data_IF_006477211241
#
_entry.id   IF_006477211241
#
_cell.length_a   1.000
_cell.length_b   1.000
_cell.length_c   1.000
_cell.angle_alpha   90.00
_cell.angle_beta   90.00
_cell.angle_gamma   90.00
#
_symmetry.space_group_name_H-M   'P 1'
#
loop_
_entity.id
_entity.type
_entity.pdbx_description
1 polymer ?
#
# COMPACT_ATOMS: atom_id res chain seq x y z
N UNK A 1 -27.15 -55.95 3.08
CA UNK A 1 -27.87 -54.19 2.69
C UNK A 1 -26.47 -53.32 2.49
N UNK A 2 -26.12 -53.41 1.29
CA UNK A 2 -25.20 -52.12 1.05
C UNK A 2 -25.16 -50.91 1.61
N UNK A 3 -24.17 -50.83 2.50
CA UNK A 3 -24.53 -49.06 3.46
C UNK A 3 -23.44 -48.63 2.42
N UNK A 4 -24.03 -47.62 1.62
CA UNK A 4 -23.66 -46.99 0.51
C UNK A 4 -22.83 -45.38 1.64
N UNK A 5 -21.30 -45.37 2.05
CA UNK A 5 -21.03 -44.23 3.16
C UNK A 5 -20.71 -43.10 1.88
N UNK A 6 -21.32 -42.16 1.88
CA UNK A 6 -21.12 -40.94 0.92
C UNK A 6 -20.40 -40.31 1.45
N UNK A 7 -19.55 -40.04 1.07
CA UNK A 7 -18.18 -39.42 1.34
C UNK A 7 -18.72 -37.68 0.68
N UNK A 8 -18.82 -37.08 1.81
CA UNK A 8 -19.23 -35.59 1.54
C UNK A 8 -17.78 -35.12 1.50
N UNK A 9 -17.12 -34.89 0.63
CA UNK A 9 -16.01 -34.04 0.17
C UNK A 9 -15.97 -32.77 0.73
N UNK A 10 -15.55 -32.23 1.73
CA UNK A 10 -15.68 -30.95 2.04
C UNK A 10 -14.78 -30.39 1.41
N UNK A 11 -14.83 -29.52 0.28
CA UNK A 11 -13.80 -28.22 -0.16
C UNK A 11 -13.63 -27.41 0.74
N UNK A 12 -12.46 -27.72 1.15
CA UNK A 12 -12.30 -26.39 2.19
C UNK A 12 -12.03 -25.18 0.89
N UNK A 13 -12.86 -24.94 0.66
CA UNK A 13 -12.20 -23.16 -0.25
C UNK A 13 -11.62 -22.95 0.87
N UNK A 14 -10.79 -22.67 0.89
CA UNK A 14 -9.19 -21.30 1.39
C UNK A 14 -9.57 -20.51 0.93
N UNK A 15 -10.11 -19.53 1.35
CA UNK A 15 -10.58 -17.74 1.36
C UNK A 15 -9.36 -17.90 0.97
N UNK A 16 -8.90 -17.78 0.54
CA UNK A 16 -7.13 -17.29 0.08
C UNK A 16 -6.99 -15.49 0.77
N UNK A 17 -6.81 -15.38 2.11
CA UNK A 17 -7.30 -13.91 2.46
C UNK A 17 -5.84 -13.95 2.07
N UNK A 18 -5.70 -12.24 2.03
CA UNK A 18 -4.73 -11.48 1.44
C UNK A 18 -4.50 -10.20 2.42
N UNK A 19 -3.14 -9.83 1.95
CA UNK A 19 -3.03 -8.78 3.35
C UNK A 19 -1.94 -7.52 2.09
N UNK A 20 -1.92 -6.17 2.51
CA UNK A 20 -1.15 -5.50 1.54
C UNK A 20 0.07 -5.24 2.60
N UNK A 21 1.27 -5.66 2.21
CA UNK A 21 2.83 -5.41 2.91
C UNK A 21 3.60 -4.51 2.38
N UNK A 22 3.33 -3.81 0.84
CA UNK A 22 4.49 -2.68 0.27
C UNK A 22 3.69 -2.08 -0.26
N UNK A 23 4.75 -0.64 -0.66
CA UNK A 23 3.81 -0.15 -1.88
C UNK A 23 5.02 0.04 -2.86
N UNK A 24 5.38 -0.23 -4.14
CA UNK A 24 6.04 0.41 -5.16
C UNK A 24 5.51 1.45 -6.27
N UNK A 25 6.49 2.04 -6.78
CA UNK A 25 6.19 3.26 -7.76
C UNK A 25 7.35 3.33 -8.88
N UNK A 26 6.70 4.42 -10.42
CA UNK A 26 7.86 4.33 -10.93
C UNK A 26 9.12 5.16 -10.13
N UNK A 27 10.34 4.76 -10.18
CA UNK A 27 11.48 5.41 -9.60
C UNK A 27 11.91 6.87 -10.29
N UNK A 28 11.24 7.80 -10.58
CA UNK A 28 11.51 9.18 -11.54
C UNK A 28 10.08 9.31 -11.14
N UNK A 29 9.40 10.99 -11.12
CA UNK A 29 7.85 11.65 -11.06
C UNK A 29 8.06 12.67 -11.35
N UNK A 30 7.24 13.29 -12.45
CA UNK A 30 7.16 14.00 -12.79
C UNK A 30 6.30 14.88 -11.97
N UNK A 31 6.37 16.54 -11.77
CA UNK A 31 5.24 17.40 -11.13
C UNK A 31 4.20 17.33 -11.76
N UNK A 32 3.02 17.56 -11.70
CA UNK A 32 1.64 18.13 -12.36
C UNK A 32 1.26 16.76 -13.49
N UNK A 33 1.99 15.51 -13.14
CA UNK A 33 1.74 14.25 -13.91
C UNK A 33 0.92 13.23 -12.83
N UNK A 34 0.09 11.87 -13.54
CA UNK A 34 0.04 11.24 -12.81
C UNK A 34 0.75 9.80 -12.97
N UNK A 35 1.13 9.06 -12.02
CA UNK A 35 1.49 7.89 -11.79
C UNK A 35 0.42 6.59 -10.95
N UNK A 36 1.34 5.56 -10.93
CA UNK A 36 0.58 4.13 -10.52
C UNK A 36 1.16 4.06 -9.18
N UNK A 37 0.68 4.06 -8.22
CA UNK A 37 1.08 3.40 -6.75
C UNK A 37 0.27 2.57 -7.00
N UNK A 38 1.31 1.09 -6.75
CA UNK A 38 0.77 -0.14 -6.55
C UNK A 38 1.26 -0.69 -5.41
N UNK A 39 0.17 -1.01 -4.17
CA UNK A 39 0.06 -1.65 -2.88
C UNK A 39 -0.02 -3.34 -3.20
N UNK A 40 1.33 -3.93 -2.81
CA UNK A 40 1.87 -4.57 -2.95
C UNK A 40 0.97 -6.05 -2.14
N UNK A 41 0.44 -6.87 -2.67
CA UNK A 41 -0.33 -7.86 -1.75
C UNK A 41 0.27 -9.12 -1.99
N UNK A 42 0.74 -9.78 -0.75
CA UNK A 42 0.75 -11.64 -0.27
C UNK A 42 -0.51 -12.23 0.30
N UNK A 43 -0.38 -13.78 0.34
CA UNK A 43 -1.43 -14.65 1.20
C UNK A 43 -1.22 -14.07 2.73
N UNK A 44 -2.42 -13.99 3.15
CA UNK A 44 -2.37 -14.17 5.00
C UNK A 44 -2.98 -15.21 5.44
N UNK A 45 -3.51 -15.62 6.72
CA UNK A 45 -3.61 -16.55 7.30
C UNK A 45 -5.48 -16.29 7.79
N UNK A 46 -5.13 -15.02 8.07
CA UNK A 46 -6.47 -14.42 9.00
C UNK A 46 -6.92 -13.62 7.48
N UNK A 47 -8.22 -13.21 8.38
CA UNK A 47 -9.31 -12.25 7.37
C UNK A 47 -8.48 -10.45 7.87
N UNK A 48 -8.53 -9.57 6.59
CA UNK A 48 -8.05 -8.51 6.50
C UNK A 48 -8.97 -7.71 5.90
N UNK A 49 -9.33 -6.03 6.41
CA UNK A 49 -9.81 -5.68 5.81
C UNK A 49 -9.55 -4.35 5.83
N UNK A 50 -8.04 -3.87 4.60
CA UNK A 50 -7.83 -2.60 3.81
C UNK A 50 -8.82 -1.69 3.97
N UNK A 51 -9.06 -0.73 4.71
CA UNK A 51 -9.98 0.41 4.57
C UNK A 51 -9.53 1.28 3.68
N UNK A 52 -8.69 1.95 3.90
CA UNK A 52 -7.40 2.96 3.01
C UNK A 52 -6.38 3.24 2.97
N UNK A 53 -5.49 4.10 2.27
CA UNK A 53 -4.60 4.41 1.92
C UNK A 53 -4.16 6.11 1.88
N UNK A 54 -3.29 6.55 2.75
CA UNK A 54 -3.03 7.80 2.58
C UNK A 54 -1.36 8.03 2.24
N UNK A 55 -0.66 8.74 1.21
CA UNK A 55 0.52 9.04 0.69
C UNK A 55 0.83 10.63 1.14
N UNK A 56 2.50 10.55 1.19
CA UNK A 56 2.93 11.93 0.91
C UNK A 56 4.32 11.91 0.89
N UNK A 57 4.90 13.11 0.66
CA UNK A 57 6.29 13.16 0.13
C UNK A 57 7.21 14.03 1.39
N UNK A 58 8.54 13.30 1.63
CA UNK A 58 9.63 14.32 2.22
C UNK A 58 10.63 13.96 1.97
N UNK A 59 11.36 14.93 2.56
CA UNK A 59 12.87 15.35 1.96
C UNK A 59 13.45 14.22 3.07
N UNK A 60 14.11 13.39 2.34
CA UNK A 60 15.27 12.30 3.73
C UNK A 60 15.88 13.26 4.35
N UNK A 61 16.09 12.58 5.84
CA UNK A 61 15.40 11.32 5.99
C UNK A 61 13.93 11.38 6.82
N UNK A 62 13.31 12.53 6.64
CA UNK A 62 12.23 12.61 6.74
C UNK A 62 11.71 12.49 8.26
N UNK A 63 10.66 12.72 8.33
CA UNK A 63 10.13 12.57 10.15
C UNK A 63 9.38 11.25 10.31
N UNK A 64 9.91 10.47 11.24
CA UNK A 64 9.33 9.12 11.35
C UNK A 64 7.99 8.96 11.79
N UNK A 65 7.36 8.24 11.23
CA UNK A 65 5.87 7.88 11.39
C UNK A 65 5.05 9.36 10.87
N UNK A 66 5.27 9.64 9.95
CA UNK A 66 4.52 11.02 9.10
C UNK A 66 4.30 10.46 7.93
N UNK A 67 3.78 10.80 7.07
CA UNK A 67 3.70 11.32 5.29
C UNK A 67 4.26 12.20 4.86
N UNK A 68 4.85 13.21 5.20
CA UNK A 68 5.49 14.16 4.90
C UNK A 68 4.48 15.59 4.38
N UNK A 69 4.64 16.28 3.43
CA UNK A 69 3.73 17.39 2.58
C UNK A 69 3.06 16.27 1.59
N UNK A 70 2.42 17.35 0.90
CA UNK A 70 1.63 17.06 -0.47
C UNK A 70 0.59 15.75 -0.11
N UNK A 71 -0.06 15.51 0.95
CA UNK A 71 -1.11 14.40 0.95
C UNK A 71 -1.88 13.87 -0.07
N UNK A 72 -1.81 12.61 -0.57
CA UNK A 72 -3.23 12.45 -1.16
C UNK A 72 -4.12 11.16 -0.23
N UNK A 73 -4.88 10.99 -0.39
CA UNK A 73 -5.55 9.41 -0.27
C UNK A 73 -6.50 8.64 -1.02
N UNK A 74 -6.75 7.20 -0.85
CA UNK A 74 -7.82 6.60 -1.62
C UNK A 74 -8.34 5.45 -0.44
N UNK A 75 -9.89 5.22 -1.06
CA UNK A 75 -10.57 4.33 -0.21
C UNK A 75 -10.14 3.00 -0.98
N UNK A 76 -10.36 2.22 -0.13
CA UNK A 76 -9.97 0.93 -0.81
C UNK A 76 -11.12 -0.31 -0.79
N UNK A 77 -11.60 -0.03 0.70
CA UNK A 77 -12.85 -0.84 0.74
C UNK A 77 -13.11 -2.48 0.64
N UNK A 78 -13.98 -2.95 0.29
CA UNK A 78 -14.11 -4.62 0.12
C UNK A 78 -14.02 -4.68 -1.18
N UNK A 79 -13.45 -3.40 -2.11
CA UNK A 79 -13.68 -3.97 -3.95
C UNK A 79 -11.95 -4.20 -3.67
N UNK A 80 -11.26 -3.60 -3.11
CA UNK A 80 -9.84 -3.75 -3.40
C UNK A 80 -9.35 -4.17 -2.40
N UNK A 81 -9.32 -4.38 -0.87
CA UNK A 81 -8.95 -5.46 -0.02
C UNK A 81 -9.15 -6.57 -0.66
N UNK A 82 -8.06 -7.88 -0.23
CA UNK A 82 -8.54 -9.18 0.44
C UNK A 82 -8.13 -9.85 -1.25
N UNK A 83 -8.06 -8.85 -2.10
CA UNK A 83 -7.98 -9.84 -3.72
C UNK A 83 -7.56 -10.89 -4.10
N UNK A 84 -7.58 -11.80 -3.30
CA UNK A 84 -6.62 -13.34 -3.77
C UNK A 84 -5.15 -12.96 -3.95
N UNK A 85 -4.25 -11.89 -3.27
CA UNK A 85 -2.85 -11.60 -3.75
C UNK A 85 -2.61 -11.01 -4.61
N UNK A 86 -3.69 -10.46 -5.29
CA UNK A 86 -3.89 -9.49 -6.16
C UNK A 86 -3.32 -7.98 -6.21
N UNK A 87 -1.90 -7.56 -6.88
CA UNK A 87 -1.53 -5.66 -6.22
C UNK A 87 -2.44 -5.22 -6.48
N UNK A 88 -3.16 -4.03 -6.00
CA UNK A 88 -3.77 -3.50 -5.57
C UNK A 88 -3.45 -1.30 -6.62
N UNK A 89 -3.91 -1.15 -7.32
CA UNK A 89 -3.28 0.16 -7.82
C UNK A 89 -4.16 0.96 -7.62
N UNK A 90 -3.65 2.27 -7.35
CA UNK A 90 -3.80 3.39 -7.18
C UNK A 90 -3.44 4.59 -8.71
N UNK A 91 -3.90 5.32 -8.97
CA UNK A 91 -3.60 6.42 -10.22
C UNK A 91 -3.68 7.45 -9.01
N UNK A 92 -2.34 8.14 -8.70
CA UNK A 92 -2.09 9.08 -7.90
C UNK A 92 -1.61 10.17 -8.59
N UNK A 93 -1.71 11.29 -7.85
CA UNK A 93 -0.82 12.86 -8.86
C UNK A 93 0.33 12.97 -8.11
N UNK A 94 0.95 13.32 -8.75
CA UNK A 94 2.49 14.11 -8.13
C UNK A 94 2.14 15.86 -8.01
N UNK A 95 1.99 16.53 -6.96
CA UNK A 95 1.58 17.66 -6.68
C UNK A 95 2.68 18.50 -7.77
N UNK A 96 2.35 19.67 -8.02
CA UNK A 96 2.85 20.83 -8.77
C UNK A 96 3.62 21.26 -8.03
N UNK A 97 3.51 21.65 -6.77
CA UNK A 97 4.65 22.39 -5.38
C UNK A 97 5.56 21.43 -5.16
N UNK A 98 5.58 20.16 -5.81
CA UNK A 98 7.31 19.46 -6.32
C UNK A 98 8.47 19.57 -7.29
N UNK A 99 7.47 21.26 -8.33
CA UNK A 99 8.33 21.81 -9.33
C UNK A 99 9.58 22.51 -8.83
N UNK A 100 9.08 23.21 -7.12
CA UNK A 100 10.27 23.89 -6.83
C UNK A 100 11.76 23.41 -6.82
N UNK A 101 12.40 24.54 -6.32
CA UNK A 101 13.76 24.55 -6.24
C UNK A 101 14.15 23.14 -4.69
N UNK A 102 13.77 23.39 -4.36
CA UNK A 102 13.60 22.40 -3.25
C UNK A 102 13.47 20.94 -3.20
N UNK A 103 13.03 20.74 -4.62
CA UNK A 103 12.40 19.15 -4.83
C UNK A 103 12.86 19.33 -6.11
N UNK A 104 12.66 20.00 -7.12
CA UNK A 104 13.38 19.17 -8.79
C UNK A 104 14.79 18.91 -8.73
N UNK A 105 14.91 17.77 -9.38
CA UNK A 105 15.82 17.33 -9.68
C UNK A 105 16.58 15.85 -7.86
N UNK A 106 15.97 16.45 -6.88
CA UNK A 106 16.29 15.50 -5.78
C UNK A 106 15.44 14.33 -5.42
N UNK A 107 16.33 13.30 -4.56
CA UNK A 107 15.51 12.05 -4.11
C UNK A 107 14.54 12.77 -3.08
N UNK A 108 13.50 12.20 -2.78
CA UNK A 108 12.60 12.57 -2.15
C UNK A 108 11.92 10.99 -1.76
N UNK A 109 11.23 11.12 -0.13
CA UNK A 109 10.62 10.14 0.58
C UNK A 109 8.84 9.81 0.13
N UNK A 110 8.39 8.99 -0.87
CA UNK A 110 7.35 8.70 -1.02
C UNK A 110 7.16 7.83 0.05
N UNK A 111 5.95 8.51 0.87
CA UNK A 111 5.75 7.68 1.97
C UNK A 111 3.90 7.46 2.01
N UNK A 112 3.66 5.87 2.55
CA UNK A 112 2.20 5.37 2.52
C UNK A 112 1.96 5.29 3.61
N UNK A 113 0.93 4.76 4.26
CA UNK A 113 0.46 4.91 5.48
C UNK A 113 -0.95 3.70 5.45
N UNK A 114 -1.30 2.63 5.36
CA UNK A 114 -2.42 1.89 5.15
C UNK A 114 -3.10 1.86 6.45
N UNK A 115 -4.15 2.12 6.43
CA UNK A 115 -5.19 1.38 7.03
C UNK A 115 -5.57 0.47 7.36
N UNK A 116 -6.10 -0.90 7.76
CA UNK A 116 -6.20 -1.70 7.55
C UNK A 116 -6.87 -2.15 9.66
N UNK A 117 -8.16 -3.36 9.07
CA UNK A 117 -8.52 -4.19 10.31
C UNK A 117 -7.84 -5.88 10.64
N UNK A 118 -7.74 -6.09 11.39
CA UNK A 118 -6.98 -7.19 11.30
C UNK A 118 -8.15 -8.63 12.14
N UNK A 119 -8.08 -9.77 11.69
CA UNK A 119 -8.91 -10.63 11.94
C UNK A 119 -10.33 -10.39 12.27
N UNK A 120 -11.34 -11.68 13.28
CA UNK A 120 -12.73 -11.39 13.51
C UNK A 120 -12.99 -10.53 14.77
N UNK A 121 -12.13 -9.70 14.84
CA UNK A 121 -12.79 -8.48 15.94
C UNK A 121 -12.06 -7.32 15.64
N UNK A 122 -11.67 -7.58 14.29
CA UNK A 122 -11.71 -6.42 13.33
C UNK A 122 -10.59 -5.36 13.93
N UNK A 123 -9.06 -5.63 14.52
CA UNK A 123 -8.20 -5.12 15.06
C UNK A 123 -7.32 -4.00 14.60
N UNK A 124 -7.79 -2.73 14.72
CA UNK A 124 -6.78 -1.44 13.93
C UNK A 124 -5.19 -1.17 13.51
N UNK A 125 -5.14 -1.41 12.67
CA UNK A 125 -3.51 -1.11 12.40
C UNK A 125 -3.13 0.10 11.24
N UNK A 126 -2.75 0.93 11.62
CA UNK A 126 -1.69 1.28 10.30
C UNK A 126 -0.57 1.44 10.26
N UNK A 127 -0.14 0.98 9.04
CA UNK A 127 1.37 0.41 8.68
C UNK A 127 1.42 1.36 7.76
N UNK A 128 3.24 2.03 7.57
CA UNK A 128 3.52 2.84 7.00
C UNK A 128 4.59 2.12 6.41
N UNK A 129 5.12 2.43 5.06
CA UNK A 129 6.12 2.18 4.01
C UNK A 129 6.83 3.39 3.16
N UNK A 130 7.75 3.51 3.12
CA UNK A 130 8.31 4.20 1.79
C UNK A 130 9.14 3.74 1.68
N UNK A 131 9.03 4.46 -0.18
CA UNK A 131 10.46 4.25 -1.42
C UNK A 131 11.00 5.71 -1.13
N UNK A 132 12.52 5.38 -1.94
CA UNK A 132 13.24 6.53 -2.42
C UNK A 132 12.48 6.88 -4.03
N UNK A 133 12.50 8.26 -4.21
CA UNK A 133 11.61 8.48 -5.61
C UNK A 133 12.53 9.60 -6.05
N UNK A 134 12.77 9.92 -7.08
CA UNK A 134 13.37 11.03 -8.10
C UNK A 134 12.29 11.91 -8.33
N UNK A 135 12.45 13.34 -8.26
CA UNK A 135 11.87 14.29 -8.72
C UNK A 135 12.20 14.95 -10.13
N UNK A 136 12.03 14.32 -11.28
CA UNK A 136 12.43 14.82 -12.54
C UNK A 136 10.99 15.32 -13.75
N UNK A 137 11.80 15.39 -14.96
CA UNK A 137 11.17 15.99 -15.83
C UNK A 137 10.10 14.88 -16.14
N UNK A 138 10.25 13.94 -16.17
CA UNK A 138 9.13 12.74 -16.71
C UNK A 138 9.04 11.54 -15.91
N UNK A 139 7.45 11.27 -15.88
CA UNK A 139 6.98 9.63 -14.62
C UNK A 139 7.71 9.05 -15.44
N UNK A 140 8.49 7.84 -14.59
CA UNK A 140 8.76 6.68 -15.53
C UNK A 140 10.12 6.11 -14.50
N UNK A 141 10.93 5.26 -15.33
CA UNK A 141 12.17 4.59 -15.27
C UNK A 141 11.54 2.96 -14.45
N UNK A 142 12.46 2.50 -13.69
CA UNK A 142 12.13 1.02 -13.20
C UNK A 142 11.46 1.66 -11.97
N UNK A 143 11.00 0.05 -11.44
CA UNK A 143 10.04 0.04 -10.12
C UNK A 143 10.88 -0.06 -8.86
N UNK A 144 10.64 1.06 -8.45
CA UNK A 144 11.27 1.06 -6.72
C UNK A 144 9.85 0.51 -6.27
N UNK A 145 10.03 -0.53 -4.87
CA UNK A 145 9.12 -0.88 -4.05
C UNK A 145 9.67 -1.36 -2.82
N UNK A 146 8.84 -1.33 -1.63
CA UNK A 146 9.42 -1.58 -0.46
C UNK A 146 8.41 -2.59 0.02
N UNK A 147 8.90 -3.97 0.69
CA UNK A 147 8.22 -5.36 1.25
C UNK A 147 8.83 -5.26 2.55
N UNK A 148 8.03 -5.02 3.49
CA UNK A 148 8.76 -4.39 5.03
C UNK A 148 8.28 -3.33 5.47
N UNK A 149 7.53 -3.29 6.60
CA UNK A 149 6.93 -2.37 7.37
C UNK A 149 8.33 -1.44 8.07
N UNK A 150 8.43 0.24 7.37
CA UNK A 150 8.50 1.04 7.55
C UNK A 150 8.39 1.81 9.22
N UNK A 151 7.15 1.59 9.77
CA UNK A 151 6.85 1.61 10.77
C UNK A 151 4.84 1.05 11.36
N UNK A 152 4.50 0.91 12.04
CA UNK A 152 3.48 0.58 12.79
C UNK A 152 2.97 1.10 13.67
N UNK A 153 1.93 1.72 13.47
CA UNK A 153 0.53 2.20 14.55
C UNK A 153 0.30 1.24 14.97
N UNK A 154 -0.34 0.94 16.13
CA UNK A 154 -1.20 0.05 16.42
C UNK A 154 -2.14 1.01 17.98
N UNK A 155 -2.88 0.78 18.37
CA UNK A 155 -3.64 1.78 19.12
C UNK A 155 -3.97 0.46 20.73
N UNK A 156 -2.31 0.57 21.11
CA UNK A 156 -2.48 0.12 22.85
C UNK A 156 -1.30 0.81 22.89
N UNK A 157 -0.92 2.21 23.42
CA UNK A 157 -0.46 2.75 25.12
C UNK A 157 -0.78 1.95 26.30
#
# INVERSE_FOLDING_TARGET
MRFSTLATALTSATLASSRLTGIAAPSTLAPNSTFTLTLLSEGYINAVADVAVAWGFDIAPGYPGSLGGFTGSAYLGPEKSNQGQDNVTITATVPEGLAGELYAGMEVLLNAGIYSLYGASGGLTVTGFNVTVKIGEATGGEIVQSEGQAWIQNSVQ
#
